data_IF_653790478537
#
_entry.id   IF_653790478537
#
_cell.length_a   1.000
_cell.length_b   1.000
_cell.length_c   1.000
_cell.angle_alpha   90.00
_cell.angle_beta   90.00
_cell.angle_gamma   90.00
#
_symmetry.space_group_name_H-M   'P 1'
#
loop_
_entity.id
_entity.type
_entity.pdbx_description
1 polymer ?
#
# COMPACT_ATOMS: atom_id res chain seq x y z
N UNK A 1 -46.89 -8.51 12.17
CA UNK A 1 -46.26 -9.00 13.01
C UNK A 1 -44.77 -9.30 12.19
N UNK A 2 -43.43 -8.50 12.40
CA UNK A 2 -42.27 -8.42 11.87
C UNK A 2 -41.61 -9.81 11.56
N UNK A 3 -41.39 -9.89 9.98
CA UNK A 3 -40.69 -10.69 9.22
C UNK A 3 -39.13 -10.22 9.30
N UNK A 4 -38.39 -10.90 10.34
CA UNK A 4 -36.82 -10.78 10.70
C UNK A 4 -35.98 -10.75 9.43
N UNK A 5 -35.64 -10.25 8.58
CA UNK A 5 -35.01 -10.11 7.16
C UNK A 5 -33.75 -11.07 7.68
N UNK A 6 -33.23 -12.78 7.32
CA UNK A 6 -32.31 -13.03 7.50
C UNK A 6 -31.01 -12.98 7.57
N UNK A 7 -30.43 -12.75 8.78
CA UNK A 7 -29.19 -12.32 9.11
C UNK A 7 -28.17 -12.87 8.07
N UNK A 8 -27.45 -12.18 6.70
CA UNK A 8 -26.52 -12.80 5.89
C UNK A 8 -25.43 -12.70 6.34
N UNK A 9 -25.33 -11.93 7.25
CA UNK A 9 -23.56 -12.23 7.94
C UNK A 9 -23.28 -13.42 8.50
N UNK A 10 -23.95 -13.97 8.76
CA UNK A 10 -23.62 -15.50 9.52
C UNK A 10 -23.31 -16.71 8.35
N UNK A 11 -24.23 -16.37 6.67
CA UNK A 11 -24.09 -17.18 5.84
C UNK A 11 -22.82 -17.70 5.41
N UNK A 12 -22.74 -18.95 5.17
CA UNK A 12 -21.54 -19.91 5.11
C UNK A 12 -20.46 -19.54 6.01
N UNK A 13 -19.99 -19.98 7.14
CA UNK A 13 -19.19 -20.16 8.15
C UNK A 13 -18.28 -20.88 8.24
N UNK A 14 -18.73 -22.47 7.43
CA UNK A 14 -17.42 -23.24 7.11
C UNK A 14 -16.62 -22.60 5.86
N UNK A 15 -16.75 -21.40 4.72
CA UNK A 15 -16.04 -20.85 3.82
C UNK A 15 -15.26 -19.66 4.73
N UNK A 16 -15.64 -19.52 5.73
CA UNK A 16 -15.11 -18.23 6.13
C UNK A 16 -14.02 -18.81 7.32
N UNK A 17 -14.56 -19.72 7.91
CA UNK A 17 -13.29 -21.06 8.52
C UNK A 17 -11.69 -21.27 7.88
N UNK A 18 -12.42 -21.95 6.52
CA UNK A 18 -11.52 -22.28 5.79
C UNK A 18 -10.59 -21.12 4.98
N UNK A 19 -11.03 -19.99 4.99
CA UNK A 19 -9.95 -18.63 4.82
C UNK A 19 -9.60 -18.33 5.55
N UNK A 20 -9.80 -18.90 7.15
CA UNK A 20 -8.57 -18.03 8.41
C UNK A 20 -6.67 -17.99 7.95
N UNK A 21 -6.70 -19.49 7.56
CA UNK A 21 -5.57 -19.37 7.47
C UNK A 21 -4.46 -19.04 6.65
N UNK A 22 -5.55 -18.68 5.25
CA UNK A 22 -4.95 -17.73 4.15
C UNK A 22 -5.09 -16.39 4.28
N UNK A 23 -6.31 -15.37 5.30
CA UNK A 23 -6.12 -14.70 5.87
C UNK A 23 -4.86 -14.41 7.08
N UNK A 24 -4.40 -14.72 7.84
CA UNK A 24 -3.95 -15.06 9.46
C UNK A 24 -2.37 -15.16 8.03
N UNK A 25 -1.75 -16.14 7.29
CA UNK A 25 -0.68 -15.61 6.81
C UNK A 25 -0.30 -14.47 5.66
N UNK A 26 -1.17 -14.30 5.62
CA UNK A 26 -1.52 -12.85 4.52
C UNK A 26 -1.32 -11.49 5.15
N UNK A 27 -1.78 -11.66 6.54
CA UNK A 27 -1.65 -10.44 8.02
C UNK A 27 -0.26 -10.74 8.17
N UNK A 28 0.29 -11.72 8.63
CA UNK A 28 1.43 -12.13 8.86
C UNK A 28 2.53 -11.29 8.43
N UNK A 29 2.32 -11.84 7.24
CA UNK A 29 3.82 -11.59 6.27
C UNK A 29 3.80 -9.92 5.97
N UNK A 30 2.27 -9.43 5.71
CA UNK A 30 2.13 -8.31 4.84
C UNK A 30 2.96 -7.36 6.36
N UNK A 31 1.82 -7.43 6.96
CA UNK A 31 1.61 -6.38 8.57
C UNK A 31 3.18 -6.45 9.25
N UNK A 32 3.45 -7.90 9.54
CA UNK A 32 5.05 -8.41 10.01
C UNK A 32 6.29 -8.00 9.47
N UNK A 33 6.02 -7.89 8.33
CA UNK A 33 7.25 -7.25 7.25
C UNK A 33 7.17 -5.88 7.03
N UNK A 34 5.94 -5.35 7.06
CA UNK A 34 5.92 -3.89 7.37
C UNK A 34 6.22 -2.93 8.68
N UNK A 35 5.91 -3.72 9.87
CA UNK A 35 6.35 -2.93 11.11
C UNK A 35 7.57 -3.53 11.10
N UNK A 36 8.23 -4.72 10.73
CA UNK A 36 9.54 -4.77 10.85
C UNK A 36 10.55 -3.67 9.65
N UNK A 37 10.13 -3.43 8.75
CA UNK A 37 11.01 -2.44 8.12
C UNK A 37 10.45 -1.01 8.99
N UNK A 38 9.79 -0.62 8.97
CA UNK A 38 9.83 0.58 10.17
C UNK A 38 10.41 0.50 11.30
N UNK A 39 10.48 -0.72 12.46
CA UNK A 39 11.04 -0.40 12.85
C UNK A 39 12.71 -0.80 12.93
N UNK A 40 13.08 -0.85 11.81
CA UNK A 40 14.87 -1.12 10.96
C UNK A 40 14.93 0.25 10.66
N UNK A 41 13.96 1.21 9.99
CA UNK A 41 13.82 2.50 9.10
C UNK A 41 14.59 3.38 10.61
N UNK A 42 14.24 2.94 12.29
CA UNK A 42 14.91 4.21 13.07
C UNK A 42 15.86 3.74 13.11
N UNK A 43 16.47 2.80 12.75
CA UNK A 43 18.16 2.30 12.85
C UNK A 43 19.01 2.81 12.58
N UNK A 44 20.71 2.80 12.61
CA UNK A 44 21.38 3.70 11.75
C UNK A 44 21.79 2.97 10.54
N UNK A 45 21.37 3.70 9.45
CA UNK A 45 22.03 3.02 8.14
C UNK A 45 23.17 3.60 7.65
N UNK A 46 24.33 2.80 7.77
CA UNK A 46 25.46 3.19 7.07
C UNK A 46 25.75 1.94 6.76
N UNK A 47 27.39 2.14 6.04
CA UNK A 47 28.18 1.09 5.34
C UNK A 47 29.03 0.14 6.01
N UNK A 48 28.78 0.23 7.70
CA UNK A 48 29.28 -0.58 8.34
C UNK A 48 28.14 -0.68 9.86
N UNK A 49 27.79 -1.81 9.79
CA UNK A 49 26.37 -2.09 11.23
C UNK A 49 26.63 -1.52 12.19
N UNK A 50 26.47 -0.26 12.56
CA UNK A 50 25.94 -0.26 14.06
C UNK A 50 24.58 0.44 14.30
N UNK A 51 24.12 -1.06 15.32
CA UNK A 51 23.24 -1.11 16.29
C UNK A 51 22.52 0.32 17.17
N UNK A 52 22.63 1.21 16.51
CA UNK A 52 22.25 2.69 17.10
C UNK A 52 21.21 2.85 16.76
N UNK A 53 20.23 3.21 18.06
CA UNK A 53 19.12 3.74 17.31
C UNK A 53 19.38 5.34 17.55
N UNK A 54 18.59 5.62 16.31
CA UNK A 54 19.00 7.25 16.16
C UNK A 54 17.32 7.93 16.13
N UNK A 55 16.61 7.52 16.03
CA UNK A 55 15.45 7.49 15.50
C UNK A 55 14.97 8.71 14.56
N UNK A 56 15.10 9.98 14.45
CA UNK A 56 14.03 10.46 13.25
C UNK A 56 15.73 11.25 12.61
N UNK A 57 16.74 11.04 13.41
CA UNK A 57 17.75 11.71 12.84
C UNK A 57 17.74 11.58 10.92
N UNK A 58 17.80 10.22 10.85
CA UNK A 58 17.81 10.21 9.24
C UNK A 58 16.96 10.50 7.86
N UNK A 59 15.79 10.55 8.88
CA UNK A 59 14.87 11.67 7.82
C UNK A 59 14.83 13.16 7.86
N UNK A 60 15.62 13.67 8.73
CA UNK A 60 15.96 15.09 8.95
C UNK A 60 17.19 15.15 8.07
N UNK A 61 18.22 14.16 8.01
CA UNK A 61 19.27 14.41 7.04
C UNK A 61 18.89 13.73 5.24
N UNK A 62 18.03 13.17 5.46
CA UNK A 62 17.64 12.85 3.93
C UNK A 62 16.17 14.05 3.68
N UNK A 63 15.25 14.56 3.98
CA UNK A 63 14.78 15.89 3.71
C UNK A 63 15.46 17.60 3.58
N UNK A 64 17.28 17.30 4.33
CA UNK A 64 18.05 18.09 4.04
C UNK A 64 18.65 18.26 2.43
N UNK A 65 18.40 17.21 1.91
CA UNK A 65 19.38 16.89 0.62
C UNK A 65 18.38 16.89 -0.20
N UNK A 66 19.77 17.74 -1.14
CA UNK A 66 18.78 18.73 -2.37
C UNK A 66 18.14 17.19 -3.43
N UNK A 67 18.86 16.48 -3.90
CA UNK A 67 18.73 15.53 -4.19
C UNK A 67 17.65 14.29 -4.12
N UNK A 68 17.52 14.52 -2.81
CA UNK A 68 16.14 13.97 -2.44
C UNK A 68 14.67 14.34 -2.76
N UNK A 69 14.64 15.81 -2.33
CA UNK A 69 13.56 16.75 -2.80
C UNK A 69 13.10 17.05 -4.30
N UNK A 70 14.14 16.92 -5.01
CA UNK A 70 14.02 16.79 -6.55
C UNK A 70 13.64 15.46 -6.81
N UNK A 71 14.22 14.39 -6.21
CA UNK A 71 13.27 13.29 -6.35
C UNK A 71 12.04 12.91 -6.10
N UNK A 72 11.92 13.28 -5.27
CA UNK A 72 9.98 13.15 -4.75
C UNK A 72 9.04 14.25 -5.66
N UNK A 73 9.72 15.94 -5.77
CA UNK A 73 9.27 16.63 -6.88
C UNK A 73 8.98 15.64 -8.34
N UNK A 74 9.91 15.25 -8.86
CA UNK A 74 10.09 13.97 -10.01
C UNK A 74 8.66 12.89 -10.00
N UNK A 75 8.94 12.68 -8.86
CA UNK A 75 8.07 11.42 -8.36
C UNK A 75 6.68 11.54 -8.54
N UNK A 76 6.57 12.72 -7.98
CA UNK A 76 5.07 13.31 -7.89
C UNK A 76 4.52 14.10 -9.19
N UNK A 77 5.17 14.61 -10.14
CA UNK A 77 5.16 14.75 -11.36
C UNK A 77 4.82 13.39 -12.16
N UNK A 78 5.24 12.52 -12.56
CA UNK A 78 5.56 11.34 -13.22
C UNK A 78 4.21 10.41 -12.48
N UNK A 79 4.22 10.23 -11.36
CA UNK A 79 3.00 9.72 -10.97
C UNK A 79 1.50 10.48 -11.46
N UNK A 80 1.43 11.95 -10.82
CA UNK A 80 0.25 12.05 -11.31
C UNK A 80 0.08 12.38 -13.08
N UNK A 81 1.05 12.70 -13.58
CA UNK A 81 0.76 12.72 -15.12
C UNK A 81 0.34 11.41 -15.82
N UNK A 82 1.14 10.42 -15.25
CA UNK A 82 0.86 8.80 -15.67
C UNK A 82 -0.90 8.14 -15.45
N UNK A 83 -1.00 8.49 -14.18
CA UNK A 83 -2.54 8.22 -13.54
C UNK A 83 -2.97 8.78 -14.54
N UNK A 84 -3.58 10.34 -14.87
CA UNK A 84 -4.12 10.60 -15.33
C UNK A 84 -3.95 10.40 -16.75
N UNK A 85 -3.15 10.25 -17.72
CA UNK A 85 -3.05 9.73 -19.13
C UNK A 85 -3.29 8.28 -19.09
N UNK A 86 -3.38 7.58 -18.34
CA UNK A 86 -3.55 5.76 -18.56
C UNK A 86 -4.93 5.83 -18.14
N UNK A 87 -5.40 7.01 -17.22
CA UNK A 87 -7.18 6.81 -16.73
C UNK A 87 -7.99 7.71 -17.87
N UNK A 88 -7.44 8.58 -18.73
CA UNK A 88 -7.82 9.35 -19.92
C UNK A 88 -8.09 8.18 -21.20
N UNK A 89 -7.02 7.20 -21.43
CA UNK A 89 -6.58 6.34 -22.41
C UNK A 89 -7.77 4.88 -21.97
N UNK A 90 -7.88 4.66 -20.72
CA UNK A 90 -8.44 3.74 -20.47
C UNK A 90 -10.47 3.75 -20.35
N UNK A 91 -10.27 5.33 -20.30
CA UNK A 91 -11.45 5.36 -20.11
C UNK A 91 -11.81 5.32 -21.51
N UNK A 92 -11.34 6.64 -22.49
CA UNK A 92 -11.56 6.60 -24.01
C UNK A 92 -11.83 4.83 -24.96
N UNK A 93 -10.59 4.04 -24.15
CA UNK A 93 -10.74 3.28 -25.00
C UNK A 93 -11.83 2.11 -24.15
N UNK A 94 -12.46 2.19 -23.04
CA UNK A 94 -13.53 1.60 -23.01
C UNK A 94 -14.81 2.08 -23.67
N UNK A 95 -15.04 3.56 -23.55
CA UNK A 95 -15.85 4.05 -24.36
C UNK A 95 -16.07 3.46 -25.61
N UNK A 96 -15.14 3.50 -26.01
CA UNK A 96 -15.02 2.86 -27.62
C UNK A 96 -15.19 1.77 -27.98
N UNK A 97 -14.83 0.79 -26.83
CA UNK A 97 -15.39 -1.19 -26.48
C UNK A 97 -17.08 -0.81 -26.68
N UNK A 98 -17.39 0.05 -24.96
CA UNK A 98 -18.83 0.49 -25.39
C UNK A 98 -19.70 0.78 -26.24
N UNK A 99 -19.28 1.57 -27.85
CA UNK A 99 -19.42 1.89 -28.98
C UNK A 99 -20.05 0.71 -29.84
N UNK A 100 -21.10 0.17 -29.25
CA UNK A 100 -22.02 -0.75 -30.02
C UNK A 100 -21.66 -0.75 -31.46
N UNK A 101 -20.80 -1.09 -32.20
CA UNK A 101 -20.74 -1.41 -33.85
C UNK A 101 -22.09 -2.62 -34.18
#
# INVERSE_FOLDING_TARGET
MDQKRPNQLFRNKTAKIAAIPMILTALFVFVGGTIWTITYSFTKSGLLPKLKWVGLKQYDRLWATKKWLVAIENLAIYGILMLLLVFIIGFVLAALIDQKV
#
